data_IF_875308722709
#
_entry.id   IF_875308722709
#
_cell.length_a   1.000
_cell.length_b   1.000
_cell.length_c   1.000
_cell.angle_alpha   90.00
_cell.angle_beta   90.00
_cell.angle_gamma   90.00
#
_symmetry.space_group_name_H-M   'P 1'
#
loop_
_entity.id
_entity.type
_entity.pdbx_description
1 polymer ?
#
# COMPACT_ATOMS: atom_id res chain seq x y z
N UNK A 1 6.74 6.23 1.86
CA UNK A 1 6.38 6.05 3.07
C UNK A 1 7.51 5.15 3.37
N UNK A 2 8.18 5.43 4.97
CA UNK A 2 8.78 4.46 5.68
C UNK A 2 7.86 3.56 6.33
N UNK A 3 8.20 2.14 6.08
CA UNK A 3 6.98 1.10 5.88
C UNK A 3 8.27 -0.25 6.51
N UNK A 4 7.27 -1.28 7.01
CA UNK A 4 8.31 -2.58 7.46
C UNK A 4 9.16 -2.77 8.90
N UNK A 5 9.23 -1.28 9.25
CA UNK A 5 10.26 -1.70 10.55
C UNK A 5 10.24 -2.53 11.37
N UNK A 6 9.07 -3.04 12.02
CA UNK A 6 9.36 -4.39 12.36
C UNK A 6 10.18 -5.47 12.00
N UNK A 7 9.92 -5.63 10.91
CA UNK A 7 10.45 -7.09 10.30
C UNK A 7 11.97 -6.26 9.24
N UNK A 8 12.00 -5.50 9.32
CA UNK A 8 13.27 -4.56 9.16
C UNK A 8 14.48 -5.41 10.04
N UNK A 9 13.78 -4.69 11.09
CA UNK A 9 14.37 -4.86 12.59
C UNK A 9 14.77 -6.39 13.00
N UNK A 10 13.71 -7.40 12.75
CA UNK A 10 14.30 -8.42 12.62
C UNK A 10 15.06 -8.74 12.39
N UNK A 11 15.12 -8.77 11.03
CA UNK A 11 15.90 -9.12 9.48
C UNK A 11 17.46 -8.63 10.43
N UNK A 12 17.65 -7.45 10.29
CA UNK A 12 19.47 -7.21 10.67
C UNK A 12 19.46 -7.55 12.03
N UNK A 13 18.49 -7.94 12.59
CA UNK A 13 18.85 -8.52 14.06
C UNK A 13 19.55 -10.06 13.70
N UNK A 14 18.84 -10.71 13.26
CA UNK A 14 19.34 -12.13 12.96
C UNK A 14 20.86 -12.44 11.64
N UNK A 15 20.94 -11.20 11.00
CA UNK A 15 21.84 -10.77 10.21
C UNK A 15 23.12 -10.24 11.04
N UNK A 16 23.02 -9.39 11.96
CA UNK A 16 23.97 -9.31 13.39
C UNK A 16 24.52 -10.47 14.20
N UNK A 17 23.02 -11.35 14.52
CA UNK A 17 23.64 -12.61 15.17
C UNK A 17 24.11 -13.99 14.29
N UNK A 18 24.53 -13.90 12.68
CA UNK A 18 24.96 -14.60 12.30
C UNK A 18 25.98 -14.17 11.36
N UNK A 19 26.71 -13.55 11.80
CA UNK A 19 27.94 -12.66 11.21
C UNK A 19 27.29 -12.48 9.30
N UNK A 20 26.05 -11.91 9.34
CA UNK A 20 25.81 -11.26 7.84
C UNK A 20 25.57 -12.37 6.90
N UNK A 21 25.65 -13.56 7.23
CA UNK A 21 25.26 -15.08 6.41
C UNK A 21 23.57 -14.86 6.32
N UNK A 22 23.24 -13.78 5.23
CA UNK A 22 21.63 -14.09 4.77
C UNK A 22 21.03 -15.31 4.72
N UNK A 23 21.79 -16.37 4.08
CA UNK A 23 21.52 -17.45 4.26
C UNK A 23 20.54 -18.64 5.54
N UNK A 24 21.37 -18.21 6.47
CA UNK A 24 20.61 -18.65 7.56
C UNK A 24 19.50 -17.51 8.48
N UNK A 25 18.86 -16.83 7.61
CA UNK A 25 17.84 -15.56 7.57
C UNK A 25 16.69 -15.46 6.75
N UNK A 26 16.98 -16.86 5.91
CA UNK A 26 15.38 -16.73 5.36
C UNK A 26 14.46 -16.28 5.22
N UNK A 27 13.91 -17.01 6.94
CA UNK A 27 12.62 -16.06 7.50
C UNK A 27 12.59 -14.83 7.42
N UNK A 28 13.15 -14.62 8.14
CA UNK A 28 13.31 -12.57 8.34
C UNK A 28 13.28 -11.85 7.09
N UNK A 29 14.14 -12.54 6.27
CA UNK A 29 14.11 -11.91 4.63
C UNK A 29 12.45 -12.12 4.52
N UNK A 30 12.31 -13.47 4.57
CA UNK A 30 10.91 -13.17 3.65
C UNK A 30 9.71 -12.46 4.03
N UNK A 31 9.87 -12.49 5.49
CA UNK A 31 8.78 -11.47 6.09
C UNK A 31 9.04 -10.14 6.12
N UNK A 32 10.14 -9.54 5.99
CA UNK A 32 10.39 -8.16 5.12
C UNK A 32 9.72 -8.31 3.94
N UNK A 33 10.36 -8.72 3.00
CA UNK A 33 10.12 -8.58 1.69
C UNK A 33 8.35 -8.82 1.56
N UNK A 34 7.82 -9.73 2.27
CA UNK A 34 6.48 -10.14 2.07
C UNK A 34 5.53 -8.60 2.55
N UNK A 35 6.26 -8.35 3.63
CA UNK A 35 5.88 -7.28 3.83
C UNK A 35 5.55 -5.83 2.81
N UNK A 36 6.94 -5.57 2.16
CA UNK A 36 6.82 -4.90 1.19
C UNK A 36 6.01 -5.05 0.11
N UNK A 37 6.23 -5.90 -0.64
CA UNK A 37 5.19 -6.34 -1.58
C UNK A 37 3.99 -5.96 -1.44
N UNK A 38 3.36 -6.26 -0.49
CA UNK A 38 2.12 -6.06 -0.44
C UNK A 38 1.83 -4.26 0.14
N UNK A 39 2.89 -3.79 0.82
CA UNK A 39 2.80 -2.35 0.83
C UNK A 39 2.89 -1.64 -0.98
N UNK A 40 3.45 -2.10 -1.80
CA UNK A 40 4.15 -2.10 -2.67
C UNK A 40 2.38 -1.78 -4.06
N UNK A 41 1.57 -3.54 -3.43
CA UNK A 41 0.34 -3.44 -4.32
C UNK A 41 -0.15 -2.71 -3.61
N UNK A 42 -0.45 -2.09 -2.56
CA UNK A 42 -1.50 -1.58 -2.05
C UNK A 42 -1.47 -0.23 -2.30
N UNK A 43 -0.39 0.22 -2.66
CA UNK A 43 0.25 1.43 -3.01
C UNK A 43 -0.42 1.87 -4.94
N UNK A 44 -0.08 0.71 -5.28
CA UNK A 44 -0.32 0.97 -6.47
C UNK A 44 -2.12 0.82 -7.20
N UNK A 45 -2.66 -0.22 -6.40
CA UNK A 45 -4.52 -0.36 -6.18
C UNK A 45 -4.76 1.22 -5.43
N UNK A 46 -4.12 1.85 -4.31
CA UNK A 46 -4.77 2.73 -4.45
C UNK A 46 -4.60 4.50 -5.09
N UNK A 47 -3.12 4.20 -6.59
CA UNK A 47 -2.72 4.50 -7.61
C UNK A 47 -4.45 4.94 -8.31
N UNK A 48 -4.08 3.64 -8.59
CA UNK A 48 -5.35 3.13 -9.96
C UNK A 48 -6.75 3.18 -9.28
N UNK A 49 -7.20 3.49 -8.34
CA UNK A 49 -8.16 4.05 -7.70
C UNK A 49 -8.82 5.10 -7.75
N UNK A 50 -7.66 5.60 -8.01
CA UNK A 50 -7.59 7.61 -7.38
C UNK A 50 -7.89 8.45 -8.96
N UNK A 51 -7.05 7.46 -10.06
CA UNK A 51 -6.87 7.56 -11.12
C UNK A 51 -8.57 7.46 -12.63
N UNK A 52 -9.07 6.24 -11.73
CA UNK A 52 -10.73 6.05 -12.27
C UNK A 52 -11.43 7.51 -11.99
N UNK A 53 -11.62 7.84 -12.97
CA UNK A 53 -12.87 9.16 -13.14
C UNK A 53 -14.29 8.92 -12.74
N UNK A 54 -14.94 7.04 -12.59
CA UNK A 54 -16.02 7.17 -12.78
C UNK A 54 -15.79 5.99 -10.70
N UNK A 55 -16.49 6.83 -9.71
CA UNK A 55 -17.10 6.29 -8.37
C UNK A 55 -17.26 4.57 -9.22
N UNK A 56 -16.77 3.89 -7.80
CA UNK A 56 -17.15 2.64 -7.72
C UNK A 56 -18.08 2.49 -6.66
N UNK A 57 -19.61 1.78 -7.30
CA UNK A 57 -20.54 1.56 -6.37
C UNK A 57 -20.27 1.17 -5.00
N UNK A 58 -20.60 2.03 -3.86
CA UNK A 58 -20.27 1.62 -2.69
C UNK A 58 -18.45 1.84 -2.02
N UNK A 59 -17.81 2.77 -2.54
CA UNK A 59 -16.73 2.94 -2.16
C UNK A 59 -17.39 4.26 -0.99
N UNK A 60 -16.49 4.35 0.22
CA UNK A 60 -17.06 5.11 1.68
C UNK A 60 -16.01 6.49 0.88
N UNK A 61 -15.29 6.99 -0.17
CA UNK A 61 -14.20 8.13 -0.02
C UNK A 61 -14.33 8.25 -1.17
N UNK A 62 -14.36 9.28 -2.13
CA UNK A 62 -14.51 9.69 -3.54
C UNK A 62 -13.81 10.79 -3.74
N UNK A 63 -13.01 10.38 -4.89
CA UNK A 63 -11.68 11.48 -5.40
C UNK A 63 -11.68 12.47 -5.73
N UNK A 64 -11.92 14.04 -5.82
CA UNK A 64 -12.76 15.48 -6.37
C UNK A 64 -13.27 14.87 -7.64
N UNK A 65 -12.47 14.18 -8.56
CA UNK A 65 -12.80 13.79 -9.91
C UNK A 65 -14.31 13.33 -9.66
N UNK A 66 -14.05 11.87 -9.40
CA UNK A 66 -14.97 11.01 -9.10
C UNK A 66 -16.58 11.68 -8.59
N UNK A 67 -16.19 12.84 -7.45
CA UNK A 67 -17.15 13.50 -6.93
C UNK A 67 -17.75 14.65 -7.75
N UNK A 68 -16.93 15.29 -9.08
CA UNK A 68 -17.37 16.23 -9.82
C UNK A 68 -18.32 15.09 -10.80
N UNK A 69 -17.79 14.40 -11.19
CA UNK A 69 -18.51 13.69 -12.33
C UNK A 69 -20.03 13.23 -11.80
N UNK A 70 -20.37 12.73 -10.16
CA UNK A 70 -21.46 12.68 -9.70
C UNK A 70 -22.21 13.73 -9.55
N UNK A 71 -22.09 15.20 -9.49
CA UNK A 71 -21.98 16.41 -8.97
C UNK A 71 -22.89 16.86 -10.52
N UNK A 72 -22.21 16.64 -11.60
CA UNK A 72 -21.96 16.78 -12.87
C UNK A 72 -23.56 16.48 -13.45
N UNK A 73 -24.01 14.70 -13.12
CA UNK A 73 -24.86 14.15 -13.01
C UNK A 73 -26.50 14.13 -12.65
N UNK A 74 -26.00 14.87 -11.45
CA UNK A 74 -27.21 15.33 -10.50
C UNK A 74 -26.67 16.35 -9.37
N UNK A 75 -27.28 17.57 -10.46
CA UNK A 75 -27.15 19.18 -10.48
C UNK A 75 -27.81 19.32 -8.58
N UNK A 76 -27.02 20.29 -7.55
CA UNK A 76 -28.24 20.89 -7.28
C UNK A 76 -29.16 21.92 -7.38
N UNK A 77 -30.45 22.07 -7.07
CA UNK A 77 -30.77 22.78 -7.61
C UNK A 77 -30.61 24.73 -6.97
N UNK A 78 -30.96 25.83 -7.41
CA UNK A 78 -29.99 26.85 -6.52
C UNK A 78 -31.04 27.21 -5.69
#
# INVERSE_FOLDING_TARGET
>A
DVVCIPQMMEMLSCFKTNDFDQSKCGPQITAFQSCYDKYVDDRKTKELNNDDVIPTPGQQKLSKDQMNVLLQRWPQPK
#
